data_IF_774511128180
#
_entry.id   IF_774511128180
#
_cell.length_a   1.000
_cell.length_b   1.000
_cell.length_c   1.000
_cell.angle_alpha   90.00
_cell.angle_beta   90.00
_cell.angle_gamma   90.00
#
_symmetry.space_group_name_H-M   'P 1'
#
loop_
_entity.id
_entity.type
_entity.pdbx_description
1 polymer ?
#
# COMPACT_ATOMS: atom_id res chain seq x y z
N UNK A 1 18.29 27.68 9.94
CA UNK A 1 17.22 26.76 10.85
C UNK A 1 16.02 26.86 10.07
N UNK A 2 15.59 25.83 9.65
CA UNK A 2 13.87 25.78 9.00
C UNK A 2 12.98 25.00 9.87
N UNK A 3 12.40 25.85 10.56
CA UNK A 3 11.27 25.05 11.04
C UNK A 3 9.77 24.89 10.65
N UNK A 4 9.59 23.45 10.59
CA UNK A 4 8.56 23.15 10.18
C UNK A 4 7.63 22.37 10.95
N UNK A 5 6.53 22.29 10.58
CA UNK A 5 5.16 21.23 11.39
C UNK A 5 4.06 20.44 10.52
N UNK A 6 4.35 19.33 11.09
CA UNK A 6 3.45 17.80 10.72
C UNK A 6 2.71 17.63 11.81
N UNK A 7 1.63 17.49 11.55
CA UNK A 7 0.41 16.55 12.08
C UNK A 7 0.61 15.03 12.33
N UNK A 8 0.85 14.11 13.24
CA UNK A 8 1.29 12.96 13.49
C UNK A 8 0.51 12.18 13.65
N UNK A 9 0.05 10.90 13.46
CA UNK A 9 -0.37 9.90 14.37
C UNK A 9 0.44 8.42 15.34
N UNK A 10 -0.51 7.97 15.78
CA UNK A 10 -0.08 7.26 16.60
C UNK A 10 -0.73 5.96 17.14
N UNK A 11 -0.90 4.77 17.25
CA UNK A 11 -1.44 3.68 16.64
C UNK A 11 -0.95 2.76 18.20
N UNK A 12 -2.39 2.76 19.33
CA UNK A 12 -1.65 1.45 20.94
C UNK A 12 -2.10 0.34 20.73
N UNK A 13 -1.67 -0.24 19.61
CA UNK A 13 -1.45 -1.85 19.45
C UNK A 13 -2.31 -2.58 20.33
N UNK A 14 -1.75 -2.34 21.79
CA UNK A 14 -2.36 -3.12 22.89
C UNK A 14 -3.73 -2.73 23.03
N UNK A 15 -4.33 -1.82 22.54
CA UNK A 15 -6.01 -1.08 22.65
C UNK A 15 -6.66 -1.49 20.59
N UNK A 16 -5.41 -2.23 20.30
CA UNK A 16 -6.23 -2.55 18.90
C UNK A 16 -7.11 -4.18 19.02
N UNK A 17 -8.18 -3.90 18.28
CA UNK A 17 -9.03 -4.91 18.56
C UNK A 17 -9.47 -5.75 17.25
N UNK A 18 -8.72 -4.82 16.57
CA UNK A 18 -9.06 -5.58 14.76
C UNK A 18 -10.22 -5.52 14.44
N UNK A 19 -10.85 -4.61 14.73
CA UNK A 19 -12.73 -4.74 14.35
C UNK A 19 -13.06 -3.96 12.88
N UNK A 20 -11.90 -3.44 11.89
CA UNK A 20 -11.61 -3.16 10.74
C UNK A 20 -13.07 -1.18 10.59
N UNK A 21 -13.06 -1.38 11.54
CA UNK A 21 -14.27 0.10 11.47
C UNK A 21 -13.63 1.18 10.93
N UNK A 22 -12.38 1.48 11.10
CA UNK A 22 -11.25 2.33 10.32
C UNK A 22 -11.54 2.13 8.99
N UNK A 23 -11.25 0.71 8.56
CA UNK A 23 -11.40 0.65 7.13
C UNK A 23 -12.41 0.69 6.23
N UNK A 24 -13.55 0.40 7.18
CA UNK A 24 -15.13 0.48 6.20
C UNK A 24 -15.04 2.25 5.85
N UNK A 25 -15.06 3.03 7.37
CA UNK A 25 -14.88 4.28 7.42
C UNK A 25 -14.24 5.07 6.52
N UNK A 26 -12.88 4.95 5.83
CA UNK A 26 -12.41 5.14 4.80
C UNK A 26 -12.90 4.99 3.63
N UNK A 27 -13.78 3.76 3.23
CA UNK A 27 -13.65 3.27 2.44
C UNK A 27 -14.87 3.62 1.30
N UNK A 28 -15.85 3.81 2.71
CA UNK A 28 -17.36 4.58 2.31
C UNK A 28 -17.46 6.08 2.05
N UNK A 29 -15.76 6.28 2.47
CA UNK A 29 -16.06 8.07 2.19
C UNK A 29 -15.24 8.16 0.65
N UNK A 30 -14.27 7.19 0.43
CA UNK A 30 -13.37 7.73 -0.48
C UNK A 30 -12.70 7.13 -1.10
N UNK A 31 -12.84 5.26 -1.01
CA UNK A 31 -13.20 4.57 -2.43
C UNK A 31 -13.91 3.42 -2.70
N UNK A 32 -15.30 3.96 -2.48
CA UNK A 32 -16.55 3.30 -2.78
C UNK A 32 -16.55 3.65 -4.95
N UNK A 33 -16.05 4.10 -5.66
CA UNK A 33 -16.09 4.39 -7.13
C UNK A 33 -15.57 3.36 -7.69
N UNK A 34 -15.51 3.08 -8.54
CA UNK A 34 -15.34 2.11 -9.61
C UNK A 34 -13.91 2.50 -10.04
N UNK A 35 -13.09 1.59 -10.54
CA UNK A 35 -11.59 1.58 -10.58
C UNK A 35 -10.68 1.59 -8.99
N UNK A 36 -11.52 2.07 -7.66
CA UNK A 36 -10.95 1.45 -6.43
C UNK A 36 -11.47 1.22 -5.45
N UNK A 37 -12.53 -0.20 -6.20
CA UNK A 37 -12.99 -0.96 -5.03
C UNK A 37 -12.15 -1.71 -4.87
N UNK A 38 -10.94 -2.07 -5.41
CA UNK A 38 -10.20 -3.12 -4.76
C UNK A 38 -9.56 -2.43 -3.46
N UNK A 39 -9.47 -1.27 -3.51
CA UNK A 39 -8.33 0.04 -2.78
C UNK A 39 -8.91 0.28 -1.06
N UNK A 40 -7.76 -0.55 -0.07
CA UNK A 40 -8.05 -0.11 1.09
C UNK A 40 -7.39 1.17 1.81
N UNK A 41 -6.95 1.96 1.49
CA UNK A 41 -6.48 3.35 1.80
C UNK A 41 -6.27 2.73 3.43
N UNK A 42 -6.72 2.79 4.00
CA UNK A 42 -6.83 1.92 5.50
C UNK A 42 -7.09 0.88 5.81
N UNK A 43 -6.14 -0.21 5.65
CA UNK A 43 -6.79 -1.59 6.08
C UNK A 43 -5.63 -1.72 7.06
N UNK A 44 -6.39 -3.18 7.90
CA UNK A 44 -6.23 -3.85 9.32
C UNK A 44 -5.35 -5.22 8.83
N UNK A 45 -4.68 -5.72 9.34
CA UNK A 45 -3.38 -6.98 8.89
C UNK A 45 -3.42 -7.75 10.47
N UNK A 46 -3.96 -8.90 10.04
CA UNK A 46 -3.59 -9.50 11.51
C UNK A 46 -1.97 -10.63 11.06
N UNK A 47 -1.13 -10.41 12.44
CA UNK A 47 -0.23 -10.78 12.38
C UNK A 47 -0.21 -11.90 13.07
N UNK A 48 0.17 -13.19 12.56
CA UNK A 48 1.67 -13.37 11.47
C UNK A 48 0.84 -13.44 10.25
N UNK A 49 0.83 -12.71 9.13
CA UNK A 49 0.02 -13.12 7.73
C UNK A 49 1.08 -11.84 6.91
N UNK A 50 0.43 -12.36 5.45
CA UNK A 50 1.25 -11.70 4.01
C UNK A 50 0.10 -10.67 3.77
N UNK A 51 -0.13 -10.00 4.61
CA UNK A 51 -0.96 -8.19 4.25
C UNK A 51 -1.55 -8.15 2.88
N UNK A 52 -1.81 -6.80 2.74
CA UNK A 52 -2.47 -6.38 1.75
C UNK A 52 -1.27 -5.02 0.82
N UNK A 53 -0.84 -4.97 -0.31
CA UNK A 53 -1.05 -6.22 -0.91
C UNK A 53 -0.10 -7.61 -0.48
N UNK A 54 -0.42 -8.78 -1.09
CA UNK A 54 0.30 -10.21 -0.40
C UNK A 54 1.78 -9.87 -0.28
N UNK A 55 2.19 -10.34 0.42
CA UNK A 55 3.78 -10.12 0.67
C UNK A 55 4.61 -8.33 0.73
N UNK A 56 3.50 -7.81 0.67
CA UNK A 56 3.92 -6.25 0.87
C UNK A 56 5.69 -5.74 1.65
N UNK A 57 5.63 -6.17 2.37
CA UNK A 57 6.74 -6.15 3.51
C UNK A 57 8.33 -6.50 2.78
N UNK A 58 8.30 -7.68 1.72
CA UNK A 58 9.15 -7.96 0.88
C UNK A 58 9.57 -6.90 -0.31
N UNK A 59 10.92 -6.35 0.39
CA UNK A 59 11.25 -5.54 -0.82
C UNK A 59 12.54 -6.14 -1.75
N UNK A 60 12.58 -7.67 -1.76
CA UNK A 60 13.25 -7.78 -2.82
C UNK A 60 12.57 -8.16 -4.30
N UNK A 61 11.25 -8.60 -3.81
CA UNK A 61 10.35 -8.43 -4.69
C UNK A 61 9.69 -6.81 -5.16
N UNK A 62 9.39 -6.56 -4.36
CA UNK A 62 8.73 -5.27 -4.45
C UNK A 62 9.28 -3.58 -4.60
N UNK A 63 11.16 -3.60 -4.05
CA UNK A 63 11.53 -2.75 -4.38
C UNK A 63 11.69 -1.42 -3.87
N UNK A 64 10.58 -1.53 -2.96
CA UNK A 64 9.98 -0.28 -2.34
C UNK A 64 10.76 0.28 -1.61
N UNK A 65 10.92 1.72 -1.01
CA UNK A 65 12.25 2.62 -0.39
C UNK A 65 13.33 3.30 -0.75
N UNK A 66 14.16 3.21 -0.28
CA UNK A 66 15.28 3.87 -0.56
C UNK A 66 16.59 3.08 -0.01
N UNK A 67 17.80 2.76 -0.72
CA UNK A 67 19.04 2.13 0.12
C UNK A 67 20.16 2.95 0.30
N UNK A 68 20.81 3.01 1.04
CA UNK A 68 21.87 4.13 1.65
C UNK A 68 23.16 3.33 0.24
N UNK A 69 23.52 3.91 -0.18
CA UNK A 69 25.33 3.59 -1.17
C UNK A 69 26.01 4.92 -1.33
N UNK A 70 26.85 4.39 -0.19
CA UNK A 70 28.15 5.30 0.65
C UNK A 70 27.36 5.94 1.39
N UNK A 71 26.88 7.36 0.89
CA UNK A 71 26.88 9.10 1.51
C UNK A 71 25.62 9.48 1.19
N UNK A 72 25.03 8.46 0.00
CA UNK A 72 24.06 8.92 -0.71
C UNK A 72 22.54 7.92 -0.39
N UNK A 73 21.28 8.48 -0.73
CA UNK A 73 20.11 7.35 -0.83
C UNK A 73 20.28 7.56 -2.25
N UNK A 74 19.60 6.04 -2.65
CA UNK A 74 19.29 5.53 -3.86
C UNK A 74 17.69 5.18 -3.82
N UNK A 75 16.81 5.55 -4.69
CA UNK A 75 15.64 4.76 -4.54
C UNK A 75 16.25 3.23 -4.91
N UNK A 76 15.65 2.02 -4.64
CA UNK A 76 15.65 0.74 -4.08
C UNK A 76 14.97 0.69 -6.31
N UNK A 77 13.58 1.14 -6.36
CA UNK A 77 12.65 0.38 -7.13
C UNK A 77 13.48 1.30 -8.60
N UNK A 78 13.26 2.84 -8.69
CA UNK A 78 13.36 3.49 -9.78
C UNK A 78 14.08 5.00 -9.84
N UNK A 79 15.49 4.59 -9.64
CA UNK A 79 16.07 5.68 -10.19
C UNK A 79 15.85 6.83 -11.41
N UNK A 80 16.68 7.82 -11.59
CA UNK A 80 16.17 8.79 -12.34
C UNK A 80 16.66 8.47 -14.18
N UNK A 81 17.54 7.20 -13.86
CA UNK A 81 17.58 6.42 -15.41
C UNK A 81 17.10 5.27 -15.75
N UNK A 82 16.76 4.71 -14.39
CA UNK A 82 15.79 3.12 -14.50
C UNK A 82 14.12 3.62 -14.98
N UNK A 83 13.58 4.79 -14.79
CA UNK A 83 12.56 5.02 -15.13
C UNK A 83 12.55 5.27 -16.52
N UNK A 84 12.89 5.84 -17.59
CA UNK A 84 12.75 5.74 -19.29
C UNK A 84 12.86 4.48 -19.41
N UNK A 85 13.65 3.30 -18.65
CA UNK A 85 13.34 1.89 -19.70
C UNK A 85 12.11 1.26 -19.12
N UNK A 86 11.67 1.33 -17.48
CA UNK A 86 10.44 0.80 -17.20
C UNK A 86 9.48 1.73 -17.18
N UNK A 87 8.94 2.55 -18.14
CA UNK A 87 7.83 4.01 -18.14
C UNK A 87 6.60 2.83 -18.97
N UNK A 88 7.17 2.06 -19.49
CA UNK A 88 6.08 1.31 -20.29
C UNK A 88 5.63 -0.47 -19.52
N UNK A 89 6.54 -0.62 -19.08
CA UNK A 89 6.56 -1.63 -18.05
C UNK A 89 7.47 -1.85 -16.81
N UNK A 90 6.74 -1.69 -15.75
CA UNK A 90 7.13 -1.72 -14.36
C UNK A 90 7.21 -3.20 -13.96
N UNK A 91 8.21 -3.77 -13.86
CA UNK A 91 8.86 -5.08 -13.43
C UNK A 91 8.14 -5.24 -12.05
N UNK A 92 8.24 -4.18 -10.89
CA UNK A 92 7.96 -4.52 -9.82
C UNK A 92 6.68 -4.25 -9.37
N UNK A 93 6.00 -3.46 -10.33
CA UNK A 93 4.27 -3.49 -9.89
C UNK A 93 3.68 -4.52 -9.67
N UNK A 94 2.97 -4.06 -8.01
CA UNK A 94 1.73 -5.17 -7.83
C UNK A 94 1.07 -5.35 -8.51
N UNK A 95 0.78 -6.43 -9.13
CA UNK A 95 -0.55 -6.89 -10.07
C UNK A 95 -2.14 -7.11 -8.90
N UNK A 96 -3.57 -7.17 -9.79
CA UNK A 96 -4.55 -7.25 -9.26
C UNK A 96 -4.31 -8.67 -8.17
N UNK A 97 -4.07 -9.49 -8.50
CA UNK A 97 -3.88 -11.01 -7.92
C UNK A 97 -3.14 -10.82 -6.39
N UNK A 98 -1.85 -9.58 -6.44
CA UNK A 98 -1.52 -9.56 -5.27
C UNK A 98 -2.28 -8.77 -4.23
N UNK A 99 -3.66 -8.52 -4.90
CA UNK A 99 -4.48 -7.57 -4.11
C UNK A 99 -5.80 -8.48 -3.98
N UNK A 100 -6.85 -8.41 -4.53
CA UNK A 100 -7.93 -9.36 -5.21
C UNK A 100 -8.61 -9.13 -5.89
N UNK A 101 -9.35 -9.53 -6.68
CA UNK A 101 -10.21 -9.17 -7.73
C UNK A 101 -11.51 -8.68 -6.67
N UNK A 102 -12.31 -7.39 -6.96
CA UNK A 102 -13.53 -6.88 -6.53
C UNK A 102 -14.24 -7.93 -7.33
N UNK A 103 -15.61 -8.41 -6.45
CA UNK A 103 -16.56 -9.21 -6.82
C UNK A 103 -17.78 -8.70 -6.29
N UNK A 104 -18.99 -8.49 -6.56
CA UNK A 104 -20.28 -8.81 -6.10
C UNK A 104 -21.14 -9.56 -6.50
N UNK A 105 -22.52 -9.69 -5.71
CA UNK A 105 -23.57 -10.61 -6.18
C UNK A 105 -24.87 -10.27 -6.93
N UNK A 106 -25.32 -11.17 -7.31
CA UNK A 106 -26.36 -10.79 -8.51
C UNK A 106 -27.47 -10.98 -7.21
N UNK A 107 -28.30 -10.02 -6.39
CA UNK A 107 -28.94 -9.74 -5.82
C UNK A 107 -30.42 -10.24 -5.68
N UNK A 108 -31.13 -9.74 -7.01
CA UNK A 108 -32.06 -9.86 -7.73
C UNK A 108 -32.81 -11.81 -8.62
N UNK A 109 -31.60 -12.44 -8.38
CA UNK A 109 -31.69 -13.56 -8.50
C UNK A 109 -32.04 -14.57 -7.63
#
# INVERSE_FOLDING_TARGET
>A
MDIRSQISMVFHLDKCIGCHTCSIACKNIWTDRKGTEYMWWNNVETKPGGGYPTQWEDQEKYQGGWKKENENLKLKSTGKGKIIANIFHNPHQPTMDDYYEPWTYKYED
#
